data_IF_858604078736
#
_entry.id   IF_858604078736
#
_cell.length_a   1.000
_cell.length_b   1.000
_cell.length_c   1.000
_cell.angle_alpha   90.00
_cell.angle_beta   90.00
_cell.angle_gamma   90.00
#
_symmetry.space_group_name_H-M   'P 1'
#
loop_
_entity.id
_entity.type
_entity.pdbx_description
1 polymer ?
#
# COMPACT_ATOMS: atom_id res chain seq x y z
N UNK A 1 25.50 -13.49 17.80
CA UNK A 1 25.95 -14.43 19.36
C UNK A 1 25.20 -15.31 19.81
N UNK A 2 25.57 -16.43 20.39
CA UNK A 2 24.73 -17.36 20.37
C UNK A 2 24.07 -17.29 21.56
N UNK A 3 22.65 -17.42 22.25
CA UNK A 3 21.64 -17.25 23.22
C UNK A 3 22.45 -18.68 23.91
N UNK A 4 22.78 -17.81 25.49
CA UNK A 4 23.47 -18.59 25.93
C UNK A 4 22.32 -19.14 27.93
N UNK A 5 22.93 -20.03 28.45
CA UNK A 5 22.48 -20.81 30.30
C UNK A 5 22.51 -19.44 30.27
N UNK A 6 23.14 -18.28 30.75
CA UNK A 6 23.33 -17.57 31.44
C UNK A 6 22.33 -16.14 31.18
N UNK A 7 21.75 -16.17 30.08
CA UNK A 7 20.72 -15.47 29.89
C UNK A 7 19.32 -15.87 29.87
N UNK A 8 19.31 -16.67 30.15
CA UNK A 8 18.23 -17.89 30.58
C UNK A 8 17.69 -18.33 32.11
N UNK A 9 18.57 -17.66 32.90
CA UNK A 9 18.77 -18.28 34.41
C UNK A 9 17.10 -18.85 34.94
N UNK A 10 16.40 -17.68 34.43
CA UNK A 10 14.89 -17.45 35.00
C UNK A 10 13.80 -18.65 34.45
N UNK A 11 14.75 -19.63 33.39
CA UNK A 11 13.71 -20.33 32.82
C UNK A 11 14.30 -21.78 33.57
N UNK A 12 15.56 -21.72 34.06
CA UNK A 12 15.54 -22.71 35.29
C UNK A 12 15.67 -23.16 36.38
N UNK A 13 14.68 -22.32 36.79
CA UNK A 13 14.35 -22.20 37.97
C UNK A 13 12.73 -23.09 38.38
N UNK A 14 12.71 -24.04 39.17
CA UNK A 14 11.57 -24.75 39.56
C UNK A 14 10.46 -23.89 39.89
N UNK A 15 9.21 -23.26 39.42
CA UNK A 15 8.39 -22.86 39.99
C UNK A 15 7.87 -21.82 39.09
N UNK A 16 8.92 -21.74 37.86
CA UNK A 16 7.72 -20.60 36.76
C UNK A 16 6.72 -21.24 36.29
N UNK A 17 5.67 -20.16 36.88
CA UNK A 17 4.08 -20.44 36.16
C UNK A 17 3.94 -20.36 34.56
N UNK A 18 4.52 -19.28 34.16
CA UNK A 18 4.63 -19.33 32.97
C UNK A 18 5.54 -18.09 32.03
N UNK A 19 5.75 -18.28 30.50
CA UNK A 19 6.82 -16.98 30.19
C UNK A 19 5.62 -16.68 29.27
N UNK A 20 5.53 -14.97 29.07
CA UNK A 20 4.95 -14.18 28.23
C UNK A 20 5.43 -13.24 27.56
N UNK A 21 5.11 -12.59 26.27
CA UNK A 21 5.46 -11.46 25.86
C UNK A 21 6.06 -11.68 24.57
N UNK A 22 6.46 -12.96 24.15
CA UNK A 22 6.87 -13.00 22.81
C UNK A 22 6.08 -13.54 21.94
N UNK A 23 4.98 -13.86 22.38
CA UNK A 23 3.53 -14.36 21.01
C UNK A 23 2.39 -13.40 21.70
N UNK A 24 2.47 -12.46 20.99
CA UNK A 24 0.77 -11.40 20.68
C UNK A 24 0.64 -11.43 19.08
N UNK A 25 -1.00 -11.35 19.61
CA UNK A 25 -1.66 -11.38 18.00
C UNK A 25 -1.07 -10.08 16.96
N UNK A 26 -1.03 -10.33 16.14
CA UNK A 26 -0.40 -10.30 14.86
C UNK A 26 -1.27 -9.12 13.55
N UNK A 27 -1.14 -8.28 13.09
CA UNK A 27 -1.08 -7.54 11.87
C UNK A 27 -1.05 -8.56 10.60
N UNK A 28 -1.04 -9.19 10.09
CA UNK A 28 -0.70 -10.24 9.25
C UNK A 28 -1.43 -10.23 7.92
N UNK A 29 -0.54 -9.75 6.82
CA UNK A 29 -1.29 -9.77 5.11
C UNK A 29 -1.97 -8.61 4.81
N UNK A 30 -1.86 -7.57 5.88
CA UNK A 30 -2.21 -6.08 5.38
C UNK A 30 -1.92 -5.44 3.78
N UNK A 31 -0.23 -5.59 3.69
CA UNK A 31 -0.16 -5.45 2.64
C UNK A 31 -0.61 -5.93 1.46
N UNK A 32 -1.15 -7.42 1.47
CA UNK A 32 -2.12 -8.25 0.29
C UNK A 32 -3.24 -7.34 -0.29
N UNK A 33 -3.96 -6.73 0.75
CA UNK A 33 -4.99 -5.58 0.64
C UNK A 33 -4.97 -4.72 -0.12
N UNK A 34 -3.78 -4.28 -0.18
CA UNK A 34 -3.39 -2.77 -1.09
C UNK A 34 -2.29 -3.30 -3.00
N UNK A 35 -1.18 -4.24 -2.43
CA UNK A 35 -0.46 -4.71 -3.67
C UNK A 35 -1.25 -6.28 -3.51
N UNK A 36 -0.94 -6.16 -5.34
CA UNK A 36 -1.12 -7.34 -6.40
C UNK A 36 0.20 -8.47 -5.76
N UNK A 37 0.44 -9.29 -5.74
CA UNK A 37 1.80 -10.33 -5.83
C UNK A 37 2.17 -11.38 -7.16
N UNK A 38 3.28 -10.94 -7.73
CA UNK A 38 3.64 -11.69 -8.47
C UNK A 38 4.73 -12.20 -8.72
N UNK A 39 5.40 -13.38 -9.20
CA UNK A 39 6.24 -14.20 -8.88
C UNK A 39 7.31 -13.85 -10.02
N UNK A 40 8.81 -14.03 -9.41
CA UNK A 40 9.97 -13.51 -10.04
C UNK A 40 11.33 -14.25 -9.85
N UNK A 41 11.76 -14.78 -10.92
CA UNK A 41 12.89 -15.48 -10.84
C UNK A 41 14.19 -14.48 -11.12
N UNK A 42 14.07 -13.26 -11.08
CA UNK A 42 15.25 -12.57 -11.39
C UNK A 42 15.56 -11.93 -9.93
N UNK A 43 16.41 -10.66 -10.82
CA UNK A 43 17.34 -9.81 -9.14
C UNK A 43 16.61 -8.45 -9.46
N UNK A 44 16.04 -8.47 -10.68
CA UNK A 44 14.87 -6.98 -10.76
C UNK A 44 14.02 -7.49 -11.73
N UNK A 45 12.89 -6.64 -11.96
CA UNK A 45 12.12 -6.61 -12.71
C UNK A 45 11.53 -5.19 -13.44
N UNK A 46 11.42 -4.76 -14.55
CA UNK A 46 11.26 -3.89 -15.03
C UNK A 46 10.49 -3.16 -16.08
N UNK A 47 9.34 -2.42 -15.45
CA UNK A 47 7.93 -1.86 -16.03
C UNK A 47 8.12 -0.49 -17.35
N UNK A 48 7.67 -0.84 -18.41
CA UNK A 48 7.74 0.23 -19.24
C UNK A 48 6.49 0.49 -19.70
N UNK A 49 6.16 1.94 -19.52
CA UNK A 49 4.69 2.84 -20.04
C UNK A 49 4.64 2.76 -21.37
N UNK A 50 4.09 2.39 -22.45
CA UNK A 50 3.97 2.35 -23.66
C UNK A 50 2.56 3.62 -23.57
N UNK A 51 3.22 4.57 -24.26
CA UNK A 51 2.13 6.01 -24.82
C UNK A 51 1.60 5.32 -26.01
N UNK A 52 0.72 4.79 -25.97
CA UNK A 52 -0.84 4.52 -26.93
C UNK A 52 -1.27 5.52 -28.16
N UNK A 53 -1.91 5.71 -29.03
CA UNK A 53 -2.04 6.44 -29.87
C UNK A 53 -2.96 7.55 -29.14
N UNK A 54 -2.88 9.03 -30.27
CA UNK A 54 -4.00 9.98 -29.83
C UNK A 54 -5.74 9.33 -30.46
N UNK A 55 -6.52 10.70 -30.23
CA UNK A 55 -7.15 10.84 -30.74
C UNK A 55 -7.86 10.77 -31.96
N UNK A 56 -8.30 10.29 -33.43
CA UNK A 56 -8.69 9.81 -34.54
C UNK A 56 -8.76 11.29 -35.11
N UNK A 57 -8.14 11.63 -35.53
CA UNK A 57 -8.30 13.11 -36.49
C UNK A 57 -9.78 12.62 -37.46
N UNK A 58 -10.56 13.93 -38.18
CA UNK A 58 -11.49 13.61 -38.94
C UNK A 58 -11.01 13.88 -40.25
N UNK A 59 -10.62 12.76 -40.87
CA UNK A 59 -10.65 12.80 -42.36
C UNK A 59 -11.15 13.46 -43.08
N UNK A 60 -10.76 14.29 -44.19
CA UNK A 60 -11.01 14.47 -45.14
C UNK A 60 -11.35 13.80 -46.22
N UNK A 61 -12.79 14.20 -47.18
CA UNK A 61 -12.99 13.63 -48.25
C UNK A 61 -11.63 13.61 -49.24
N UNK A 62 -11.29 12.47 -49.92
CA UNK A 62 -10.48 12.32 -51.06
C UNK A 62 -8.83 12.48 -50.63
N UNK A 63 -8.88 12.16 -49.11
CA UNK A 63 -7.50 12.08 -48.16
C UNK A 63 -6.93 11.08 -47.77
N UNK A 64 -5.95 10.88 -47.71
CA UNK A 64 -5.14 10.03 -46.75
C UNK A 64 -5.42 9.02 -45.41
N UNK A 65 -5.29 7.96 -45.19
CA UNK A 65 -5.34 8.13 -43.63
C UNK A 65 -4.11 8.18 -43.04
N UNK A 66 -4.17 9.01 -41.48
CA UNK A 66 -3.58 9.22 -40.81
C UNK A 66 -2.95 8.34 -40.23
N UNK A 67 -1.74 7.97 -39.92
CA UNK A 67 -0.64 7.14 -38.95
C UNK A 67 -0.65 7.76 -37.95
N UNK A 68 -0.71 7.32 -37.18
CA UNK A 68 -0.59 8.06 -35.66
C UNK A 68 1.10 6.76 -34.85
N UNK A 69 2.10 7.26 -34.01
CA UNK A 69 3.50 6.01 -33.54
C UNK A 69 3.14 6.03 -32.13
N UNK A 70 3.35 4.92 -31.36
CA UNK A 70 3.46 4.64 -30.48
C UNK A 70 4.45 4.64 -29.87
N UNK A 71 5.16 5.58 -28.81
CA UNK A 71 6.35 5.48 -28.15
C UNK A 71 6.35 5.02 -26.72
N UNK A 72 7.53 4.43 -26.04
CA UNK A 72 8.10 4.15 -24.68
C UNK A 72 7.53 5.58 -24.14
N UNK A 73 7.51 5.43 -23.02
CA UNK A 73 7.30 6.91 -22.00
C UNK A 73 8.04 6.54 -20.71
N UNK A 74 7.34 6.22 -19.74
CA UNK A 74 8.40 6.07 -18.45
C UNK A 74 8.65 4.58 -18.18
N UNK A 75 9.57 4.29 -17.31
CA UNK A 75 10.33 2.84 -17.02
C UNK A 75 10.20 2.95 -15.35
N UNK A 76 9.45 2.24 -15.24
CA UNK A 76 10.13 1.92 -13.63
C UNK A 76 10.69 0.44 -12.99
N UNK A 77 11.73 0.54 -12.42
CA UNK A 77 12.48 -0.50 -11.94
C UNK A 77 12.60 -0.77 -10.42
N UNK A 78 12.29 -2.72 -10.34
CA UNK A 78 11.44 -3.06 -9.13
C UNK A 78 13.00 -3.73 -8.68
N UNK A 79 13.68 -3.83 -7.87
CA UNK A 79 14.83 -4.60 -7.39
C UNK A 79 14.53 -5.31 -5.82
N UNK A 80 14.90 -6.73 -6.62
CA UNK A 80 14.51 -7.64 -5.20
C UNK A 80 15.28 -7.12 -3.96
N UNK A 81 14.93 -7.82 -2.97
CA UNK A 81 15.92 -7.44 -1.71
C UNK A 81 15.93 -8.65 -0.52
N UNK A 82 16.79 -8.92 -0.43
CA UNK A 82 17.11 -10.48 0.63
C UNK A 82 16.68 -10.14 1.95
N UNK A 83 15.54 -10.48 2.56
CA UNK A 83 15.32 -10.55 3.84
C UNK A 83 15.89 -11.42 4.63
N UNK A 84 16.57 -11.59 5.70
CA UNK A 84 17.30 -12.80 6.44
C UNK A 84 17.53 -12.48 8.15
N UNK A 85 16.95 -13.22 8.84
CA UNK A 85 17.40 -13.05 9.95
C UNK A 85 17.41 -14.58 10.63
N UNK A 86 18.44 -14.77 11.63
CA UNK A 86 18.62 -15.97 12.59
C UNK A 86 19.57 -15.59 13.70
N UNK A 87 19.04 -17.01 14.55
CA UNK A 87 19.48 -17.38 16.20
C UNK A 87 19.98 -18.26 16.16
N UNK A 88 20.50 -18.97 16.99
CA UNK A 88 21.99 -19.41 17.39
C UNK A 88 21.26 -19.89 19.18
N UNK A 89 21.56 -20.93 19.13
CA UNK A 89 21.19 -21.76 20.92
C UNK A 89 22.44 -22.88 21.01
N UNK A 90 23.09 -22.64 22.21
CA UNK A 90 24.53 -23.21 22.78
C UNK A 90 23.32 -24.97 22.69
N UNK A 91 24.10 -25.80 23.33
CA UNK A 91 23.30 -26.93 23.53
C UNK A 91 23.40 -26.99 24.65
N UNK A 92 23.74 -26.41 25.48
CA UNK A 92 23.63 -26.38 27.20
C UNK A 92 22.85 -25.91 27.53
N UNK A 93 22.64 -24.48 26.80
CA UNK A 93 20.89 -23.74 26.57
C UNK A 93 20.05 -24.93 26.50
N UNK A 94 20.27 -26.07 25.66
CA UNK A 94 18.99 -26.78 24.94
C UNK A 94 19.06 -27.98 26.23
N UNK A 95 19.75 -28.82 26.64
CA UNK A 95 20.15 -29.41 27.46
C UNK A 95 19.73 -29.22 29.09
N UNK A 96 20.11 -28.21 29.21
CA UNK A 96 19.91 -27.90 30.72
C UNK A 96 18.67 -27.46 31.16
N UNK A 97 17.54 -26.92 29.73
CA UNK A 97 16.71 -26.34 29.70
C UNK A 97 15.52 -27.45 30.32
N UNK A 98 14.83 -27.00 31.84
CA UNK A 98 13.33 -28.06 32.27
C UNK A 98 12.45 -27.57 31.51
N UNK A 99 11.83 -27.15 30.80
CA UNK A 99 10.94 -26.84 29.56
C UNK A 99 11.54 -26.54 28.01
N UNK A 100 10.86 -27.87 27.65
CA UNK A 100 11.53 -28.60 26.01
C UNK A 100 10.97 -27.62 24.99
N UNK A 101 10.49 -26.14 25.09
CA UNK A 101 10.06 -25.05 24.30
C UNK A 101 11.49 -23.90 23.83
N UNK A 102 12.52 -23.98 24.02
CA UNK A 102 12.84 -22.49 23.58
C UNK A 102 13.37 -22.41 22.59
N UNK A 103 13.70 -23.37 21.40
CA UNK A 103 14.26 -23.54 20.65
C UNK A 103 12.62 -23.08 19.42
N UNK A 104 11.48 -24.34 19.83
CA UNK A 104 10.29 -23.30 19.09
C UNK A 104 9.68 -21.98 19.47
N UNK A 105 9.93 -21.51 20.46
CA UNK A 105 9.40 -20.07 20.72
C UNK A 105 10.65 -19.10 20.01
N UNK A 106 11.65 -19.22 20.11
CA UNK A 106 12.52 -18.21 18.89
C UNK A 106 12.66 -18.59 18.02
N UNK A 107 12.05 -19.92 17.16
CA UNK A 107 11.31 -19.86 15.66
C UNK A 107 10.28 -19.14 15.27
N UNK A 108 9.03 -18.85 16.39
CA UNK A 108 8.27 -18.07 16.21
C UNK A 108 8.67 -16.99 16.11
N UNK A 109 9.60 -16.08 17.26
CA UNK A 109 9.73 -15.19 16.86
C UNK A 109 10.06 -14.39 15.80
N UNK A 110 11.24 -15.63 15.58
CA UNK A 110 12.14 -15.06 14.10
C UNK A 110 10.57 -14.94 13.26
N UNK A 111 9.90 -15.98 13.04
CA UNK A 111 8.95 -15.65 11.98
C UNK A 111 8.25 -14.48 11.92
N UNK A 112 7.88 -14.18 13.27
CA UNK A 112 6.88 -12.39 13.57
C UNK A 112 7.83 -11.82 13.13
N UNK A 113 9.54 -11.17 13.38
CA UNK A 113 10.21 -10.84 12.99
C UNK A 113 10.22 -10.42 11.26
N UNK A 114 10.25 -11.35 10.68
CA UNK A 114 10.27 -12.00 8.94
C UNK A 114 8.81 -11.14 8.79
N UNK A 115 8.01 -11.64 9.26
CA UNK A 115 6.56 -11.20 8.50
C UNK A 115 6.13 -9.16 9.17
N UNK A 116 7.17 -9.26 10.13
CA UNK A 116 6.82 -7.09 10.54
C UNK A 116 7.53 -7.04 9.37
N UNK A 117 8.62 -7.15 9.22
CA UNK A 117 9.32 -6.60 8.20
C UNK A 117 8.99 -6.26 7.13
N UNK A 118 8.23 -7.60 6.04
CA UNK A 118 7.63 -7.66 5.05
C UNK A 118 6.48 -6.68 5.11
N UNK A 119 5.47 -6.61 5.99
CA UNK A 119 4.57 -5.40 6.13
C UNK A 119 5.14 -3.92 6.28
N UNK A 120 6.00 -3.44 6.90
CA UNK A 120 6.97 -2.24 7.36
C UNK A 120 7.48 -2.00 6.00
N UNK A 121 8.04 -2.65 5.40
CA UNK A 121 8.34 -2.97 4.17
C UNK A 121 7.65 -2.47 2.93
N UNK A 122 6.54 -3.20 2.76
CA UNK A 122 5.54 -2.73 1.87
C UNK A 122 4.44 -1.40 2.11
N UNK A 123 4.18 -1.14 3.58
CA UNK A 123 3.46 0.00 3.72
C UNK A 123 4.60 1.20 3.56
N UNK A 124 6.06 1.03 3.46
CA UNK A 124 7.15 2.26 3.17
C UNK A 124 6.51 2.72 1.49
N UNK A 125 5.98 1.97 0.91
CA UNK A 125 5.53 2.80 -0.43
C UNK A 125 4.58 4.12 -0.13
N UNK A 126 3.50 3.56 0.62
CA UNK A 126 2.34 4.43 0.75
C UNK A 126 3.46 5.45 1.91
N UNK A 127 3.98 5.32 2.56
CA UNK A 127 4.46 6.28 3.69
C UNK A 127 5.44 7.24 3.13
N UNK A 128 5.99 6.85 1.78
CA UNK A 128 6.74 7.52 0.85
C UNK A 128 6.17 8.30 -0.29
N UNK A 129 4.99 7.96 -0.23
CA UNK A 129 3.99 8.36 -1.28
C UNK A 129 4.36 9.83 -1.71
N UNK A 130 4.32 10.69 -0.87
CA UNK A 130 4.61 12.37 -1.31
C UNK A 130 6.21 12.63 -1.36
N UNK A 131 7.13 11.64 -1.13
CA UNK A 131 8.62 12.21 -1.58
C UNK A 131 8.88 11.59 -2.71
N UNK A 132 9.63 12.43 -3.36
CA UNK A 132 10.43 12.41 -4.59
C UNK A 132 12.15 11.61 -4.39
N UNK A 133 12.52 11.63 -5.33
CA UNK A 133 14.19 11.40 -5.14
C UNK A 133 14.45 9.84 -4.97
N UNK A 134 14.55 9.21 -4.42
CA UNK A 134 14.87 7.59 -4.31
C UNK A 134 13.71 7.12 -3.91
N UNK A 135 12.05 7.59 -3.87
CA UNK A 135 11.41 7.37 -3.55
C UNK A 135 10.17 6.89 -5.24
N UNK A 136 11.21 8.36 -6.11
CA UNK A 136 10.64 8.84 -7.36
C UNK A 136 9.58 7.13 -8.21
N UNK A 137 8.94 7.25 -9.11
CA UNK A 137 8.12 6.75 -9.65
C UNK A 137 8.77 6.82 -11.20
N UNK A 138 9.20 6.31 -11.74
CA UNK A 138 8.84 6.10 -13.47
C UNK A 138 9.57 7.38 -13.99
N UNK A 139 8.67 8.26 -14.22
CA UNK A 139 8.49 9.53 -14.42
C UNK A 139 9.27 10.68 -13.63
N UNK A 140 9.74 10.40 -12.51
CA UNK A 140 10.93 10.72 -11.70
C UNK A 140 10.34 11.99 -10.86
N UNK A 141 9.01 12.00 -10.99
CA UNK A 141 8.63 12.81 -9.02
C UNK A 141 7.90 11.47 -8.36
N UNK A 142 7.04 12.28 -7.23
CA UNK A 142 6.48 11.30 -6.50
C UNK A 142 5.63 10.34 -6.29
N UNK A 143 5.03 9.31 -5.88
CA UNK A 143 4.11 8.69 -6.20
C UNK A 143 2.63 9.25 -6.64
N UNK A 144 1.93 10.31 -5.67
CA UNK A 144 1.05 10.81 -5.12
C UNK A 144 1.77 12.46 -5.72
N UNK A 145 1.55 13.05 -6.46
CA UNK A 145 2.27 14.37 -7.23
C UNK A 145 1.10 15.42 -7.87
N UNK A 146 1.43 16.51 -7.71
CA UNK A 146 0.28 17.36 -8.46
C UNK A 146 1.14 17.46 -10.13
N UNK A 147 2.03 17.14 -10.09
CA UNK A 147 2.52 17.23 -11.39
C UNK A 147 3.24 16.23 -12.52
N UNK A 148 2.70 15.00 -12.29
CA UNK A 148 3.05 14.46 -13.27
C UNK A 148 3.25 14.37 -14.65
N UNK A 149 4.32 14.51 -15.22
CA UNK A 149 4.53 14.68 -16.67
C UNK A 149 3.91 14.00 -17.56
N UNK A 150 3.62 14.45 -18.67
CA UNK A 150 2.89 13.71 -19.68
C UNK A 150 3.65 13.51 -20.69
N UNK A 151 3.90 12.91 -21.99
CA UNK A 151 4.49 12.53 -22.92
C UNK A 151 4.08 13.86 -24.05
N UNK A 152 2.83 14.17 -24.11
CA UNK A 152 2.21 14.84 -25.54
C UNK A 152 2.27 16.35 -24.57
N UNK A 153 3.22 16.51 -23.58
CA UNK A 153 3.36 17.89 -23.08
C UNK A 153 1.94 18.10 -22.01
N UNK A 154 2.59 18.90 -20.53
CA UNK A 154 1.91 19.27 -19.96
C UNK A 154 1.82 18.43 -18.39
N UNK A 155 1.06 18.38 -17.57
CA UNK A 155 0.55 17.83 -17.02
C UNK A 155 -0.25 17.15 -16.00
N UNK A 156 -0.44 16.27 -14.97
CA UNK A 156 -1.44 15.30 -14.67
C UNK A 156 -1.05 15.65 -13.00
N UNK A 157 -2.30 15.39 -12.06
CA UNK A 157 -2.37 15.27 -10.42
C UNK A 157 -3.35 14.24 -10.58
N UNK A 158 -2.72 13.64 -9.37
CA UNK A 158 -3.28 12.81 -8.35
C UNK A 158 -2.89 12.75 -7.06
N UNK A 159 -2.71 13.66 -6.48
CA UNK A 159 -3.35 14.35 -5.63
C UNK A 159 -3.97 15.87 -5.74
N UNK A 160 -4.91 16.17 -4.41
CA UNK A 160 -5.19 17.32 -4.05
C UNK A 160 -4.34 18.62 -4.42
N UNK A 161 -5.08 19.69 -4.92
CA UNK A 161 -3.98 20.75 -4.86
C UNK A 161 -4.00 21.79 -3.38
N UNK A 162 -4.76 20.99 -2.62
CA UNK A 162 -4.64 21.58 -0.90
C UNK A 162 -4.83 20.48 -0.26
N UNK A 163 -4.49 19.93 0.29
CA UNK A 163 -4.18 19.02 1.55
C UNK A 163 -5.48 18.83 2.20
N UNK A 164 -6.37 17.82 1.82
CA UNK A 164 -7.23 17.60 2.92
C UNK A 164 -7.69 16.60 3.55
N UNK A 165 -8.07 16.43 4.82
CA UNK A 165 -8.31 15.24 5.83
C UNK A 165 -9.39 14.61 5.35
N UNK A 166 -9.61 12.90 5.57
CA UNK A 166 -10.68 12.44 5.40
C UNK A 166 -11.93 12.86 5.45
N UNK A 167 -12.50 12.83 4.83
CA UNK A 167 -14.39 13.74 4.80
C UNK A 167 -14.88 13.10 3.12
N UNK A 168 -16.26 13.20 3.92
CA UNK A 168 -17.66 13.05 2.85
C UNK A 168 -16.78 14.27 1.25
N UNK A 169 -16.55 15.42 1.38
CA UNK A 169 -16.28 16.26 0.47
C UNK A 169 -15.01 15.77 0.00
N UNK A 170 -13.43 15.52 0.58
CA UNK A 170 -12.80 15.21 0.41
C UNK A 170 -12.93 13.93 -0.45
N UNK A 171 -13.33 12.58 -0.13
CA UNK A 171 -13.54 11.36 -0.66
C UNK A 171 -14.25 11.72 -2.03
N UNK A 172 -15.47 12.64 -1.89
CA UNK A 172 -16.44 12.86 -3.47
C UNK A 172 -15.09 13.30 -4.52
N UNK A 173 -14.60 14.05 -4.14
CA UNK A 173 -13.64 14.91 -4.79
C UNK A 173 -12.58 14.41 -5.33
N UNK A 174 -12.07 13.26 -4.47
CA UNK A 174 -11.06 12.24 -4.70
C UNK A 174 -11.47 10.99 -6.07
N UNK A 175 -12.78 11.09 -5.47
CA UNK A 175 -13.24 9.76 -6.44
C UNK A 175 -13.71 10.40 -7.95
N UNK A 176 -14.32 11.72 -8.04
CA UNK A 176 -14.62 12.73 -8.81
C UNK A 176 -13.24 12.67 -10.18
N UNK A 177 -11.80 13.00 -8.94
CA UNK A 177 -10.96 13.17 -10.15
C UNK A 177 -10.35 11.70 -10.67
N UNK A 178 -10.12 10.56 -10.03
CA UNK A 178 -9.73 9.65 -10.42
C UNK A 178 -10.67 9.00 -11.82
N UNK A 179 -12.12 9.73 -11.71
CA UNK A 179 -12.77 9.01 -12.79
C UNK A 179 -12.52 10.21 -14.09
N UNK A 180 -11.96 11.10 -13.69
CA UNK A 180 -11.20 12.26 -14.65
C UNK A 180 -9.71 12.01 -15.63
N UNK A 181 -9.33 10.93 -15.26
CA UNK A 181 -7.88 10.56 -15.33
C UNK A 181 -7.55 10.68 -16.60
N UNK A 182 -6.53 10.84 -17.63
CA UNK A 182 -6.45 10.27 -18.48
C UNK A 182 -5.38 9.60 -19.30
N UNK A 183 -5.36 9.08 -20.56
CA UNK A 183 -3.99 8.69 -20.67
C UNK A 183 -2.94 9.77 -21.21
N UNK A 184 -1.57 9.06 -21.68
CA UNK A 184 -0.23 9.88 -21.70
C UNK A 184 -0.69 10.64 -23.38
N UNK A 185 -1.60 10.39 -23.50
CA UNK A 185 -2.52 11.32 -24.54
C UNK A 185 -3.39 12.21 -24.40
N UNK A 186 -4.18 11.91 -23.56
CA UNK A 186 -5.05 12.99 -23.01
C UNK A 186 -6.35 12.57 -22.95
N UNK A 187 -6.20 10.92 -23.52
CA UNK A 187 -7.86 10.20 -23.78
C UNK A 187 -8.23 9.71 -22.52
N UNK A 188 -9.58 9.89 -21.97
CA UNK A 188 -10.56 9.23 -20.90
C UNK A 188 -10.27 8.08 -20.96
N UNK A 189 -9.49 7.48 -19.29
CA UNK A 189 -9.79 6.29 -19.05
C UNK A 189 -10.95 5.82 -18.17
N UNK A 190 -11.56 4.71 -17.97
CA UNK A 190 -12.48 4.30 -17.34
C UNK A 190 -12.04 3.45 -15.97
N UNK A 191 -11.20 4.33 -15.21
CA UNK A 191 -10.95 4.55 -14.21
C UNK A 191 -12.40 4.88 -13.30
N UNK A 192 -11.85 3.68 -11.52
CA UNK A 192 -12.88 4.24 -10.75
C UNK A 192 -12.02 3.75 -9.26
N UNK A 193 -12.28 4.50 -8.18
CA UNK A 193 -11.70 3.83 -6.86
C UNK A 193 -12.08 2.81 -6.45
N UNK A 194 -11.43 1.63 -5.94
CA UNK A 194 -11.66 0.35 -5.86
C UNK A 194 -11.42 0.25 -4.20
N UNK A 195 -10.80 0.64 -3.98
CA UNK A 195 -10.63 0.37 -2.35
C UNK A 195 -9.80 1.57 -1.39
N UNK A 196 -10.47 2.02 -0.57
CA UNK A 196 -10.28 3.01 0.57
C UNK A 196 -8.70 2.40 1.35
N UNK A 197 -8.02 2.70 1.79
CA UNK A 197 -6.99 2.65 2.57
C UNK A 197 -6.18 3.30 3.37
N UNK A 198 -6.59 3.55 4.99
CA UNK A 198 -6.67 4.13 5.89
C UNK A 198 -5.59 3.45 6.99
N UNK A 199 -5.17 4.75 7.64
CA UNK A 199 -4.53 4.14 8.81
C UNK A 199 -5.51 3.91 10.12
N UNK A 200 -5.08 3.59 11.17
CA UNK A 200 -5.75 2.87 12.21
C UNK A 200 -6.80 4.41 12.79
N UNK A 201 -6.33 5.30 12.69
CA UNK A 201 -6.81 6.53 13.50
C UNK A 201 -8.08 6.66 12.74
N UNK A 202 -8.66 6.63 10.93
CA UNK A 202 -9.28 6.85 10.67
C UNK A 202 -9.84 6.02 9.98
N UNK A 203 -10.50 4.60 11.20
CA UNK A 203 -11.47 3.59 11.11
C UNK A 203 -12.56 4.05 11.23
N UNK A 204 -13.00 4.91 12.39
CA UNK A 204 -14.25 4.98 12.61
C UNK A 204 -14.95 6.27 11.35
N UNK A 205 -14.01 7.18 11.11
CA UNK A 205 -14.56 8.12 9.83
C UNK A 205 -14.38 7.10 8.50
N UNK A 206 -13.64 6.56 8.30
CA UNK A 206 -14.23 5.67 6.57
C UNK A 206 -15.18 4.69 7.42
N UNK A 207 -15.07 4.43 8.48
CA UNK A 207 -16.82 2.92 8.48
C UNK A 207 -18.15 4.22 8.31
N UNK A 208 -17.92 5.42 8.73
CA UNK A 208 -18.90 6.01 8.88
C UNK A 208 -19.14 6.86 7.52
N UNK A 209 -18.22 6.87 6.74
CA UNK A 209 -18.38 7.33 5.27
C UNK A 209 -19.19 6.29 4.54
N UNK A 210 -18.54 4.97 4.57
CA UNK A 210 -18.93 4.06 3.94
C UNK A 210 -20.00 2.75 4.02
N UNK A 211 -20.18 2.98 5.55
CA UNK A 211 -20.93 1.81 5.98
C UNK A 211 -22.88 2.48 6.36
N UNK A 212 -22.16 3.92 6.53
CA UNK A 212 -24.00 4.45 6.93
C UNK A 212 -25.00 4.11 6.05
N UNK A 213 -26.06 4.12 6.02
CA UNK A 213 -27.38 4.24 5.32
C UNK A 213 -27.69 5.52 4.97
N UNK A 214 -27.57 6.38 5.87
CA UNK A 214 -27.90 8.16 5.63
C UNK A 214 -26.59 8.67 6.03
N UNK A 215 -26.32 9.88 5.82
CA UNK A 215 -25.17 10.91 5.72
C UNK A 215 -25.07 11.25 7.32
N UNK A 216 -24.03 11.28 7.90
CA UNK A 216 -23.76 11.10 9.32
C UNK A 216 -23.23 12.82 9.58
N UNK A 217 -23.87 12.93 10.73
CA UNK A 217 -23.93 14.47 11.12
C UNK A 217 -24.69 15.54 10.73
N UNK A 218 -25.86 15.43 10.14
CA UNK A 218 -26.90 16.24 9.23
C UNK A 218 -28.10 15.35 9.96
N UNK A 219 -28.89 16.70 10.08
CA UNK A 219 -30.86 16.62 10.54
C UNK A 219 -31.42 16.10 9.41
N UNK A 220 -31.10 16.10 8.41
CA UNK A 220 -31.98 16.10 7.37
C UNK A 220 -31.15 14.01 6.42
N UNK A 221 -32.18 14.15 5.97
CA UNK A 221 -32.58 12.31 5.69
C UNK A 221 -31.99 11.96 4.30
N UNK A 222 -31.35 12.52 4.17
CA UNK A 222 -29.95 12.63 2.98
C UNK A 222 -28.71 11.00 2.95
N UNK A 223 -29.58 10.75 1.47
CA UNK A 223 -28.74 9.46 1.57
C UNK A 223 -26.87 9.68 1.14
N UNK A 224 -26.87 8.06 2.07
CA UNK A 224 -25.00 8.18 1.69
C UNK A 224 -25.05 7.94 -0.11
N UNK A 225 -24.68 9.42 -0.79
CA UNK A 225 -24.20 8.89 -1.90
C UNK A 225 -23.64 7.91 -2.63
N UNK A 226 -22.20 7.63 -1.51
CA UNK A 226 -20.63 6.93 -1.63
C UNK A 226 -21.53 5.73 -1.52
N UNK A 227 -22.34 4.98 -0.45
CA UNK A 227 -22.76 3.73 -0.33
C UNK A 227 -23.93 3.55 -1.83
N UNK A 228 -24.67 4.30 -1.67
CA UNK A 228 -25.94 4.30 -2.38
C UNK A 228 -25.32 4.05 -4.19
N UNK A 229 -24.13 4.80 -4.15
CA UNK A 229 -23.85 4.79 -6.11
C UNK A 229 -22.39 3.47 -6.13
N UNK A 230 -22.72 2.42 -4.79
CA UNK A 230 -21.83 1.58 -4.43
C UNK A 230 -20.40 1.90 -5.15
N UNK A 231 -19.52 3.70 -4.79
CA UNK A 231 -18.98 3.91 -4.46
C UNK A 231 -17.62 3.12 -4.02
N UNK A 232 -16.27 2.66 -4.50
CA UNK A 232 -15.63 1.85 -3.43
C UNK A 232 -16.01 0.39 -3.25
N UNK A 233 -15.95 -0.04 -4.07
CA UNK A 233 -16.62 -1.71 -4.04
C UNK A 233 -16.09 -2.73 -3.41
N UNK A 234 -15.15 -2.42 -3.39
CA UNK A 234 -14.25 -3.52 -2.52
C UNK A 234 -14.01 -2.61 -0.66
N UNK A 235 -14.46 -1.70 -0.34
CA UNK A 235 -14.91 -1.06 1.08
C UNK A 235 -13.92 -0.63 1.58
N UNK A 236 -12.95 -0.26 2.59
CA UNK A 236 -11.90 0.08 3.42
C UNK A 236 -10.90 -0.92 3.73
N UNK A 237 -9.89 -0.59 4.35
CA UNK A 237 -8.88 -1.41 4.74
C UNK A 237 -8.01 -0.58 5.77
N UNK A 238 -7.99 -1.53 6.94
CA UNK A 238 -6.91 -0.23 7.59
C UNK A 238 -5.95 -0.90 7.87
N UNK A 239 -4.98 -0.18 7.37
CA UNK A 239 -3.16 -0.82 7.71
C UNK A 239 -2.45 0.27 8.57
N UNK A 240 -1.92 -0.35 9.76
CA UNK A 240 -1.75 -0.51 10.99
C UNK A 240 -0.39 -0.06 10.62
N UNK A 241 0.90 -0.27 9.54
CA UNK A 241 2.13 0.15 9.69
C UNK A 241 1.88 1.76 8.74
N UNK A 242 0.79 2.11 8.89
CA UNK A 242 0.73 3.40 7.78
C UNK A 242 1.48 4.29 9.23
N UNK A 243 2.36 5.31 8.78
CA UNK A 243 3.01 6.04 9.97
C UNK A 243 2.37 7.41 10.15
N UNK A 244 1.74 7.89 8.89
CA UNK A 244 0.62 9.13 8.83
C UNK A 244 -0.43 8.45 9.37
N UNK A 245 -0.67 9.61 10.81
CA UNK A 245 -2.13 9.09 11.02
C UNK A 245 -3.28 10.31 9.96
N UNK A 246 -3.04 10.81 9.25
CA UNK A 246 -4.31 11.84 8.56
C UNK A 246 -4.50 11.58 6.74
N UNK A 247 -3.35 11.00 7.10
CA UNK A 247 -3.43 10.28 5.19
C UNK A 247 -3.92 8.99 4.68
N UNK A 248 -4.67 9.37 3.98
CA UNK A 248 -5.58 8.42 3.09
C UNK A 248 -5.62 8.11 1.84
N UNK A 249 -5.61 6.44 1.00
CA UNK A 249 -5.12 6.66 0.07
C UNK A 249 -6.54 5.30 -0.55
N UNK A 250 -6.39 5.79 -1.86
CA UNK A 250 -7.45 5.26 -2.98
C UNK A 250 -6.62 4.12 -3.85
N UNK A 251 -6.81 2.80 -3.94
CA UNK A 251 -6.32 1.73 -4.94
C UNK A 251 -7.51 1.94 -6.22
#
# INVERSE_FOLDING_TARGET
MAISRAQLAKELEPGLNALFGMEYGRYEGQHAEIFDTEASDRAFEEEVMLSGFGAAPVKQEGAGVAFDDANESFTARYNHETVAMAFSITEEAVEDNLYDRLASRYTRALARSMAHTKQVKAAAILNNAFTAGASAGGDGVALCDASHPLTSGGTFNNEPSTAADLNETSLEDALISIAGFVDERGLIIALRGMKLIVPRQLQFVAERLLVSNLRVGTADNDVNAIKSMGMLPEGYVVNDYLTDTDAFFIK
#
